data_IF_749230660149
#
_entry.id   IF_749230660149
#
_cell.length_a   1.000
_cell.length_b   1.000
_cell.length_c   1.000
_cell.angle_alpha   90.00
_cell.angle_beta   90.00
_cell.angle_gamma   90.00
#
_symmetry.space_group_name_H-M   'P 1'
#
loop_
_entity.id
_entity.type
_entity.pdbx_description
1 polymer ?
#
# COMPACT_ATOMS: atom_id res chain seq x y z
N UNK A 1 -63.64 1.56 27.08
CA UNK A 1 -63.92 0.11 26.60
C UNK A 1 -62.63 -0.52 26.46
N UNK A 2 -62.29 -1.64 27.59
CA UNK A 2 -61.50 -2.83 26.89
C UNK A 2 -60.37 -3.02 26.22
N UNK A 3 -58.83 -3.53 26.84
CA UNK A 3 -58.37 -4.24 26.75
C UNK A 3 -58.13 -5.21 25.11
N UNK A 4 -56.57 -5.92 24.97
CA UNK A 4 -55.75 -6.53 25.57
C UNK A 4 -54.55 -6.62 24.84
N UNK A 5 -53.18 -6.31 25.03
CA UNK A 5 -52.18 -7.80 25.15
C UNK A 5 -52.36 -8.66 24.22
N UNK A 6 -51.42 -9.06 23.53
CA UNK A 6 -50.06 -9.82 24.17
C UNK A 6 -48.97 -10.30 23.39
N UNK A 7 -48.19 -10.44 23.43
CA UNK A 7 -46.88 -11.86 23.19
C UNK A 7 -47.02 -12.25 21.92
N UNK A 8 -46.37 -13.54 21.78
CA UNK A 8 -44.80 -13.61 21.58
C UNK A 8 -44.63 -14.63 20.48
N UNK A 9 -42.44 -14.73 20.03
CA UNK A 9 -41.83 -15.81 20.04
C UNK A 9 -41.90 -16.58 18.62
N UNK A 10 -41.15 -16.99 18.82
CA UNK A 10 -40.40 -18.48 17.65
C UNK A 10 -39.91 -18.19 16.13
N UNK A 11 -38.80 -18.27 15.58
CA UNK A 11 -37.59 -19.21 16.43
C UNK A 11 -36.62 -19.39 15.29
N UNK A 12 -35.27 -19.95 16.14
CA UNK A 12 -34.14 -19.92 15.31
C UNK A 12 -34.15 -20.63 14.27
N UNK A 13 -32.95 -20.78 12.86
CA UNK A 13 -32.77 -21.63 12.14
C UNK A 13 -31.19 -21.09 11.93
N UNK A 14 -30.04 -21.76 12.57
CA UNK A 14 -28.80 -21.96 11.84
C UNK A 14 -28.34 -22.53 11.15
N UNK A 15 -27.75 -22.54 9.91
CA UNK A 15 -27.60 -23.28 8.88
C UNK A 15 -26.21 -23.06 8.13
N UNK A 16 -25.31 -23.64 9.27
CA UNK A 16 -23.63 -23.43 8.82
C UNK A 16 -23.79 -24.29 7.45
N UNK A 17 -23.17 -24.61 6.44
CA UNK A 17 -23.17 -25.55 5.33
C UNK A 17 -21.13 -25.11 5.00
N UNK A 18 -20.56 -26.47 5.73
CA UNK A 18 -19.03 -26.31 5.46
C UNK A 18 -19.17 -26.94 4.02
N UNK A 19 -18.39 -26.63 3.30
CA UNK A 19 -17.93 -26.75 2.01
C UNK A 19 -16.72 -27.77 2.32
N UNK A 20 -17.04 -28.85 2.29
CA UNK A 20 -15.83 -29.86 2.12
C UNK A 20 -15.00 -30.04 0.40
N UNK A 21 -13.70 -29.98 0.68
CA UNK A 21 -12.86 -30.39 -0.90
C UNK A 21 -12.50 -31.84 -0.38
N UNK A 22 -12.90 -32.46 -1.44
CA UNK A 22 -12.89 -33.60 -1.69
C UNK A 22 -11.44 -33.86 -2.19
N UNK A 23 -10.44 -35.20 -1.05
CA UNK A 23 -9.60 -35.82 -1.22
C UNK A 23 -9.82 -36.75 -2.89
N UNK A 24 -8.55 -36.60 -3.37
CA UNK A 24 -8.16 -37.91 -4.34
C UNK A 24 -6.60 -38.14 -4.20
N UNK A 25 -6.34 -39.14 -2.77
CA UNK A 25 -5.61 -40.63 -3.19
C UNK A 25 -5.66 -40.79 -4.11
N UNK A 26 -4.70 -41.38 -5.16
CA UNK A 26 -4.05 -42.61 -5.40
C UNK A 26 -3.13 -42.86 -5.48
N UNK A 27 -2.73 -43.90 -4.69
CA UNK A 27 -2.22 -45.26 -4.38
C UNK A 27 -2.09 -46.12 -5.34
N UNK A 28 -1.32 -46.46 -6.32
CA UNK A 28 -0.10 -47.18 -5.48
C UNK A 28 0.54 -47.70 -7.25
N UNK A 29 2.11 -47.52 -7.12
CA UNK A 29 3.02 -49.16 -7.43
C UNK A 29 4.38 -48.75 -7.36
N UNK A 30 5.03 -49.32 -6.65
CA UNK A 30 6.61 -49.77 -6.13
C UNK A 30 6.94 -50.62 -7.70
N UNK A 31 7.83 -50.46 -8.22
CA UNK A 31 8.82 -51.35 -8.84
C UNK A 31 10.31 -50.62 -8.52
N UNK A 32 11.19 -51.33 -8.44
CA UNK A 32 12.69 -51.35 -7.85
C UNK A 32 13.24 -51.58 -9.14
N UNK A 33 14.03 -50.90 -9.31
CA UNK A 33 15.16 -50.96 -10.14
C UNK A 33 16.21 -50.35 -10.21
N UNK A 34 17.36 -50.72 -9.67
CA UNK A 34 18.77 -50.00 -9.45
C UNK A 34 19.32 -49.12 -10.97
N UNK A 35 19.30 -47.68 -11.26
CA UNK A 35 20.37 -47.87 -12.25
C UNK A 35 21.24 -46.46 -11.77
N UNK A 36 22.33 -46.19 -11.49
CA UNK A 36 23.10 -45.33 -11.01
C UNK A 36 23.63 -44.44 -12.60
N UNK A 37 23.33 -43.45 -12.52
CA UNK A 37 23.75 -42.33 -13.81
C UNK A 37 23.73 -40.98 -13.03
N UNK A 38 25.04 -40.63 -12.90
CA UNK A 38 25.39 -38.93 -13.00
C UNK A 38 24.58 -37.91 -12.55
N UNK A 39 24.82 -36.53 -11.45
CA UNK A 39 24.37 -35.64 -11.44
C UNK A 39 24.20 -34.82 -12.29
N UNK A 40 23.13 -34.43 -12.51
CA UNK A 40 22.45 -33.47 -13.87
C UNK A 40 22.72 -32.06 -12.96
N UNK A 41 23.31 -31.58 -13.67
CA UNK A 41 24.21 -30.20 -13.42
C UNK A 41 22.89 -29.06 -12.94
N UNK A 42 22.48 -28.40 -12.27
CA UNK A 42 21.68 -27.67 -12.12
C UNK A 42 21.98 -26.62 -13.03
N UNK A 43 21.29 -25.90 -13.87
CA UNK A 43 20.69 -24.75 -14.66
C UNK A 43 21.09 -23.78 -13.96
N UNK A 44 21.52 -22.52 -13.71
CA UNK A 44 22.04 -21.49 -13.04
C UNK A 44 20.30 -20.61 -13.00
N UNK A 45 19.92 -20.70 -12.15
CA UNK A 45 19.06 -20.00 -11.52
C UNK A 45 18.96 -18.27 -12.32
N UNK A 46 17.80 -18.00 -13.56
CA UNK A 46 18.20 -16.79 -13.93
C UNK A 46 18.18 -15.89 -13.38
N UNK A 47 19.26 -15.12 -13.94
CA UNK A 47 19.66 -14.07 -12.65
C UNK A 47 18.56 -12.63 -13.11
N UNK A 48 17.63 -12.63 -12.49
CA UNK A 48 16.31 -11.56 -12.04
C UNK A 48 17.47 -10.44 -12.99
N UNK A 49 17.21 -10.24 -14.01
CA UNK A 49 17.72 -8.99 -14.36
C UNK A 49 17.14 -7.87 -13.83
N UNK A 50 18.27 -7.09 -13.22
CA UNK A 50 17.76 -6.01 -12.00
C UNK A 50 17.64 -4.65 -13.01
N UNK A 51 16.29 -4.71 -13.64
CA UNK A 51 15.81 -3.71 -13.98
C UNK A 51 16.35 -2.48 -13.28
N UNK A 52 16.96 -1.28 -14.09
CA UNK A 52 17.12 -0.27 -13.43
C UNK A 52 16.28 0.49 -12.83
N UNK A 53 15.12 0.70 -11.70
CA UNK A 53 14.71 1.26 -10.84
C UNK A 53 14.92 2.60 -11.01
N UNK A 54 13.47 3.46 -11.83
CA UNK A 54 13.91 4.94 -11.97
C UNK A 54 13.11 5.26 -10.85
N UNK A 55 13.70 5.53 -9.64
CA UNK A 55 13.26 6.04 -8.36
C UNK A 55 12.82 7.79 -8.71
N UNK A 56 13.15 8.26 -9.89
CA UNK A 56 12.99 9.84 -9.81
C UNK A 56 11.47 9.67 -9.90
N UNK A 57 10.70 8.62 -10.00
CA UNK A 57 8.82 9.37 -9.56
C UNK A 57 8.71 8.86 -8.22
N UNK A 58 9.54 8.42 -7.41
CA UNK A 58 9.16 8.51 -5.85
C UNK A 58 9.79 9.27 -5.28
N UNK A 59 10.80 10.01 -5.94
CA UNK A 59 11.73 11.21 -5.15
C UNK A 59 10.94 11.58 -3.85
N UNK A 60 9.76 12.14 -4.08
CA UNK A 60 9.66 12.61 -3.18
C UNK A 60 7.96 12.62 -3.58
N UNK A 61 6.70 11.87 -2.72
CA UNK A 61 5.38 11.38 -3.07
C UNK A 61 4.90 12.39 -1.27
N UNK A 62 4.11 13.51 -1.89
CA UNK A 62 3.55 14.31 -1.41
C UNK A 62 1.86 13.68 -1.13
N UNK A 63 1.49 14.06 0.26
CA UNK A 63 -0.01 13.19 0.59
C UNK A 63 -1.13 14.00 -0.16
N UNK A 64 -2.02 13.41 -0.60
CA UNK A 64 -2.84 13.30 -1.13
C UNK A 64 -4.13 13.51 -0.64
N UNK A 65 -5.45 13.32 -1.05
CA UNK A 65 -6.89 13.03 -0.31
C UNK A 65 -7.47 12.80 -1.65
N UNK A 66 -8.82 11.69 -1.80
CA UNK A 66 -9.86 11.92 -2.38
C UNK A 66 -10.88 12.78 -2.48
N UNK A 67 -10.73 13.40 -3.14
CA UNK A 67 -11.77 14.97 -3.25
C UNK A 67 -12.89 13.93 -4.06
N UNK A 68 -12.94 13.99 -5.15
CA UNK A 68 -14.56 13.37 -6.11
C UNK A 68 -14.50 11.99 -6.25
N UNK A 69 -14.79 11.37 -5.81
CA UNK A 69 -14.84 9.71 -6.15
C UNK A 69 -15.02 9.31 -7.30
N UNK A 70 -15.97 9.88 -7.40
CA UNK A 70 -16.36 9.44 -8.75
C UNK A 70 -16.30 10.34 -9.97
N UNK A 71 -15.56 10.96 -9.91
CA UNK A 71 -15.02 11.46 -11.47
C UNK A 71 -13.55 10.87 -11.69
N UNK A 72 -13.74 11.06 -13.52
CA UNK A 72 -12.90 10.19 -14.12
C UNK A 72 -11.78 11.24 -14.32
N UNK A 73 -11.91 12.25 -14.09
CA UNK A 73 -10.80 13.31 -14.27
C UNK A 73 -9.90 13.19 -13.05
N UNK A 74 -8.56 12.24 -12.99
CA UNK A 74 -7.72 12.28 -11.44
C UNK A 74 -7.45 13.54 -11.51
N UNK A 75 -7.18 14.62 -11.83
CA UNK A 75 -7.44 15.72 -11.27
C UNK A 75 -7.78 16.81 -10.88
N UNK A 76 -9.54 16.17 -10.32
CA UNK A 76 -10.47 16.27 -9.77
C UNK A 76 -10.23 15.59 -8.86
N UNK A 77 -10.22 14.21 -9.30
CA UNK A 77 -10.76 12.87 -8.34
C UNK A 77 -9.45 13.04 -7.26
N UNK A 78 -8.51 13.54 -7.26
CA UNK A 78 -7.82 13.77 -6.07
C UNK A 78 -7.43 15.34 -5.62
N UNK A 79 -7.13 16.02 -5.12
CA UNK A 79 -6.11 16.66 -3.93
C UNK A 79 -5.61 16.92 -3.61
N UNK A 80 -4.78 17.94 -2.60
CA UNK A 80 -3.56 18.14 -1.25
C UNK A 80 -4.69 17.95 -0.27
N UNK A 81 -4.27 17.04 0.58
CA UNK A 81 -4.89 16.83 1.60
C UNK A 81 -4.91 17.70 2.79
N UNK A 82 -6.11 18.63 2.64
CA UNK A 82 -5.96 19.94 3.47
C UNK A 82 -5.97 20.15 4.91
N UNK A 83 -6.90 18.76 5.66
CA UNK A 83 -6.46 19.00 6.82
C UNK A 83 -5.04 18.82 7.53
N UNK A 84 -4.62 17.90 7.28
CA UNK A 84 -2.91 18.21 7.51
C UNK A 84 -2.32 18.93 6.57
N UNK A 85 -2.02 19.39 6.22
CA UNK A 85 -1.27 20.29 5.04
C UNK A 85 -1.43 21.79 5.55
N UNK A 86 -2.56 22.23 5.50
CA UNK A 86 -2.93 23.84 6.11
C UNK A 86 -2.88 23.95 7.36
N UNK A 87 -3.80 23.23 7.96
CA UNK A 87 -4.44 23.20 10.07
C UNK A 87 -3.42 22.51 10.51
N UNK A 88 -3.63 20.86 10.46
CA UNK A 88 -2.31 19.98 11.31
C UNK A 88 -1.18 20.40 11.23
N UNK A 89 -0.54 20.37 10.23
CA UNK A 89 1.21 20.35 9.75
C UNK A 89 1.43 19.21 10.48
N UNK A 90 0.85 17.66 10.17
CA UNK A 90 0.72 16.86 10.88
C UNK A 90 1.28 15.22 9.72
N UNK A 91 1.24 16.00 8.40
CA UNK A 91 1.29 14.74 7.27
C UNK A 91 3.01 14.26 7.55
N UNK A 92 2.92 12.93 6.71
CA UNK A 92 4.09 12.82 6.39
C UNK A 92 4.25 12.49 4.61
N UNK A 93 5.44 13.64 4.18
CA UNK A 93 5.91 13.13 2.73
C UNK A 93 7.00 11.71 3.05
N UNK A 94 6.95 11.00 1.71
CA UNK A 94 8.02 10.18 1.67
C UNK A 94 9.27 11.23 0.74
N UNK A 95 10.24 10.54 0.95
CA UNK A 95 11.56 11.24 0.21
C UNK A 95 12.49 9.74 -0.24
N UNK A 96 12.23 9.55 -1.16
CA UNK A 96 13.35 7.98 -1.62
C UNK A 96 14.52 8.23 -2.84
N UNK A 97 15.79 8.08 -2.02
CA UNK A 97 16.61 7.46 -3.47
C UNK A 97 17.64 6.36 -3.26
N UNK A 98 18.75 6.55 -3.81
CA UNK A 98 19.85 4.77 -3.60
C UNK A 98 20.22 4.76 -2.16
N UNK A 99 19.91 5.85 -1.54
CA UNK A 99 20.76 5.47 -0.07
C UNK A 99 20.13 5.74 0.48
N UNK A 100 19.27 6.78 0.90
CA UNK A 100 18.01 6.90 2.01
C UNK A 100 16.87 6.73 1.71
N UNK A 101 15.89 6.48 2.68
CA UNK A 101 14.66 6.31 2.33
C UNK A 101 14.15 7.77 3.75
N UNK A 102 13.30 8.54 3.68
CA UNK A 102 12.83 9.08 4.63
C UNK A 102 11.73 9.82 4.51
N UNK A 103 11.02 9.96 5.70
CA UNK A 103 9.83 10.43 6.07
C UNK A 103 9.70 11.38 6.92
N UNK A 104 9.23 12.58 6.38
CA UNK A 104 9.65 14.07 7.06
C UNK A 104 8.24 14.92 7.15
N UNK A 105 8.24 15.65 8.08
CA UNK A 105 7.08 16.39 8.56
C UNK A 105 6.92 17.45 6.98
N UNK A 106 5.39 17.26 6.86
CA UNK A 106 5.09 18.50 6.10
C UNK A 106 5.54 19.93 5.85
N UNK A 107 5.67 20.76 7.31
CA UNK A 107 5.83 21.92 7.49
C UNK A 107 6.87 21.85 8.11
N UNK A 108 7.59 20.78 8.19
CA UNK A 108 8.98 21.09 8.71
C UNK A 108 10.07 19.70 8.13
N UNK A 109 11.35 19.93 7.38
CA UNK A 109 12.00 19.42 6.79
C UNK A 109 12.72 19.16 7.74
N UNK A 110 12.94 19.30 8.87
CA UNK A 110 13.69 18.83 9.72
C UNK A 110 13.34 17.80 11.00
N UNK A 111 11.88 17.58 10.75
CA UNK A 111 11.10 16.81 11.15
C UNK A 111 11.12 15.79 10.40
N UNK A 112 12.48 14.57 10.49
CA UNK A 112 12.36 13.66 9.33
C UNK A 112 12.86 12.37 10.21
N UNK A 113 12.38 10.99 9.75
CA UNK A 113 13.24 9.75 10.03
C UNK A 113 13.57 9.47 8.99
N UNK A 114 14.93 9.05 8.97
CA UNK A 114 15.78 8.41 8.22
C UNK A 114 16.17 6.83 7.89
N UNK A 115 16.23 6.44 7.04
CA UNK A 115 16.17 4.87 6.75
C UNK A 115 18.05 4.75 6.20
N UNK A 116 18.71 4.14 6.77
CA UNK A 116 19.50 4.28 5.63
C UNK A 116 19.86 2.50 5.05
N UNK A 117 19.01 1.69 5.82
CA UNK A 117 19.57 0.72 5.55
C UNK A 117 17.92 -0.28 5.28
N UNK A 118 17.41 0.07 4.20
CA UNK A 118 16.29 -0.33 3.25
C UNK A 118 16.40 -0.98 2.22
N UNK A 119 15.74 -1.95 1.58
CA UNK A 119 15.29 -3.11 0.25
C UNK A 119 14.34 -2.02 -0.57
N UNK A 120 14.46 -1.59 -1.58
CA UNK A 120 13.19 -1.58 -2.52
C UNK A 120 13.12 -2.53 -4.01
N UNK A 121 12.00 -2.92 -4.30
CA UNK A 121 11.47 -4.04 -5.02
C UNK A 121 10.55 -2.71 -6.04
N UNK A 122 10.51 -3.27 -6.97
CA UNK A 122 9.41 -2.52 -8.60
C UNK A 122 8.92 -4.20 -9.33
N UNK A 123 7.74 -3.99 -8.48
CA UNK A 123 7.24 -4.93 -10.11
C UNK A 123 5.60 -4.61 -10.02
N UNK A 124 5.68 -4.36 -11.77
CA UNK A 124 4.73 -3.89 -12.29
C UNK A 124 4.45 -2.41 -11.62
N UNK A 125 2.85 -2.03 -11.65
CA UNK A 125 2.36 -0.72 -10.54
C UNK A 125 2.73 -1.11 -9.23
N UNK A 126 3.86 -1.39 -8.83
CA UNK A 126 3.51 -2.00 -6.98
C UNK A 126 5.47 -1.06 -6.79
N UNK A 127 5.43 -0.46 -6.05
CA UNK A 127 7.04 -0.54 -5.04
C UNK A 127 6.72 -0.78 -3.88
N UNK A 128 7.70 -1.72 -3.36
CA UNK A 128 8.04 -2.07 -2.32
C UNK A 128 9.26 -1.51 -1.67
N UNK A 129 8.85 -1.00 -0.60
CA UNK A 129 10.37 -0.25 0.45
C UNK A 129 10.18 -0.66 1.49
N UNK A 130 11.32 -1.98 1.97
CA UNK A 130 11.45 -2.62 3.34
C UNK A 130 12.55 -2.44 4.50
N UNK A 131 12.04 -1.68 5.27
CA UNK A 131 13.27 -1.70 6.63
C UNK A 131 12.97 -2.50 7.18
N UNK A 132 13.93 -2.45 8.22
CA UNK A 132 13.54 -4.00 9.56
C UNK A 132 12.55 -4.25 10.42
N UNK A 133 11.44 -3.09 10.31
CA UNK A 133 10.14 -3.68 11.03
C UNK A 133 9.03 -3.12 10.09
N UNK A 134 8.81 -2.92 8.57
CA UNK A 134 8.04 -2.21 7.81
C UNK A 134 8.21 -2.67 6.64
N UNK A 135 7.29 -2.95 5.46
CA UNK A 135 7.53 -3.24 4.43
C UNK A 135 6.36 -1.69 3.81
N UNK A 136 6.86 -0.85 3.54
CA UNK A 136 5.94 0.33 3.17
C UNK A 136 5.97 -0.19 1.35
N UNK A 137 4.24 0.15 1.01
CA UNK A 137 3.54 -0.94 -0.40
C UNK A 137 2.78 0.27 -1.23
N UNK A 138 3.28 1.15 -2.21
CA UNK A 138 3.08 1.81 -2.63
C UNK A 138 2.33 1.49 -3.67
N UNK A 139 1.23 1.20 -4.34
CA UNK A 139 0.58 0.36 -5.13
C UNK A 139 -0.22 1.52 -6.25
N UNK A 140 0.45 1.93 -7.62
CA UNK A 140 -0.43 2.79 -8.58
C UNK A 140 -1.82 2.49 -9.02
N UNK A 141 -2.97 3.16 -8.71
CA UNK A 141 -3.65 2.84 -8.57
C UNK A 141 -4.91 3.38 -9.86
N UNK A 142 -4.31 4.54 -10.19
CA UNK A 142 -4.34 5.32 -11.55
C UNK A 142 -3.43 5.23 -13.15
N UNK A 143 -3.64 5.74 -13.95
CA UNK A 143 -2.64 6.05 -15.42
C UNK A 143 -1.70 6.95 -15.04
N UNK A 144 -1.98 8.02 -14.13
CA UNK A 144 -1.23 9.02 -13.84
C UNK A 144 -0.54 8.49 -12.48
N UNK A 145 0.45 9.01 -12.04
CA UNK A 145 0.81 8.54 -10.81
C UNK A 145 0.87 9.17 -9.49
N UNK A 146 -0.67 8.25 -9.10
CA UNK A 146 -1.72 7.95 -7.76
C UNK A 146 -0.73 6.99 -7.01
N UNK A 147 -0.36 7.05 -5.87
CA UNK A 147 -0.24 5.94 -5.15
C UNK A 147 -1.07 5.68 -4.27
N UNK A 148 -1.63 4.62 -3.70
CA UNK A 148 -2.19 4.18 -2.41
C UNK A 148 -1.04 3.26 -1.48
N UNK A 149 -1.07 3.91 -0.34
CA UNK A 149 -0.03 3.13 0.33
C UNK A 149 -0.81 2.25 1.67
N UNK A 150 -0.25 1.16 1.38
CA UNK A 150 -0.37 0.36 2.62
C UNK A 150 0.68 -0.70 3.12
N UNK A 151 0.87 -0.90 4.53
CA UNK A 151 1.96 -1.45 5.00
C UNK A 151 1.50 -2.98 5.43
N UNK A 152 2.91 -4.20 4.99
CA UNK A 152 3.22 -5.46 6.04
C UNK A 152 4.06 -4.99 7.08
N UNK A 153 3.72 -5.50 8.26
CA UNK A 153 4.55 -5.71 9.62
C UNK A 153 3.84 -4.54 10.99
N UNK A 154 4.62 -4.11 11.11
CA UNK A 154 3.87 -2.96 12.10
C UNK A 154 3.83 -1.55 11.74
N UNK A 155 2.26 -1.30 11.47
CA UNK A 155 2.24 -0.35 11.66
C UNK A 155 2.75 0.78 12.17
N UNK A 156 3.89 1.88 11.31
CA UNK A 156 4.70 2.75 11.38
C UNK A 156 3.58 3.53 12.97
N UNK A 157 4.36 4.12 13.58
CA UNK A 157 3.68 5.84 14.37
C UNK A 157 4.85 6.54 14.42
N UNK A 158 4.57 7.39 13.82
CA UNK A 158 5.52 8.41 13.80
C UNK A 158 4.59 9.73 14.37
N UNK A 159 5.64 10.40 15.54
CA UNK A 159 4.99 11.54 16.02
C UNK A 159 4.84 12.69 15.03
N UNK A 160 3.82 13.44 14.95
CA UNK A 160 3.35 14.45 13.77
C UNK A 160 3.53 14.00 12.32
N UNK A 161 3.30 12.74 12.18
CA UNK A 161 3.53 12.48 10.85
C UNK A 161 2.83 11.31 10.44
N UNK A 162 1.50 11.56 10.92
CA UNK A 162 0.43 11.53 9.96
C UNK A 162 0.43 10.62 9.09
N UNK A 163 0.14 9.20 8.46
CA UNK A 163 0.00 8.92 6.94
C UNK A 163 -1.34 8.92 6.22
N UNK A 164 -1.17 9.65 5.35
CA UNK A 164 -2.29 9.44 3.94
C UNK A 164 -2.34 8.28 3.37
N UNK A 165 -3.76 7.79 3.22
CA UNK A 165 -3.91 6.75 2.32
C UNK A 165 -3.62 6.87 0.77
N UNK A 166 -3.32 8.18 -0.12
CA UNK A 166 -2.81 8.63 -0.66
C UNK A 166 -1.47 9.22 -1.17
N UNK A 167 -0.77 9.29 -2.15
CA UNK A 167 0.44 9.99 -2.62
C UNK A 167 0.57 10.55 -3.85
N UNK A 168 1.08 11.25 -4.12
CA UNK A 168 1.54 11.73 -6.04
C UNK A 168 3.05 12.31 -5.91
N UNK A 169 3.84 12.35 -7.04
CA UNK A 169 5.11 12.70 -6.84
C UNK A 169 4.91 14.24 -6.63
N UNK A 170 5.18 15.16 -5.90
CA UNK A 170 5.81 16.39 -6.00
C UNK A 170 5.15 17.61 -7.16
N UNK A 171 5.95 17.09 -8.00
CA UNK A 171 5.92 18.06 -9.64
C UNK A 171 4.00 17.47 -10.40
N UNK A 172 3.44 16.99 -9.86
CA UNK A 172 1.74 16.52 -10.04
C UNK A 172 1.37 17.59 -9.07
N UNK A 173 1.35 18.22 -7.91
CA UNK A 173 0.67 18.66 -7.01
C UNK A 173 -0.26 19.67 -7.76
N UNK A 174 0.98 20.71 -8.48
CA UNK A 174 0.17 22.15 -9.16
C UNK A 174 -1.28 21.65 -10.01
N UNK A 175 -1.27 20.29 -10.83
CA UNK A 175 -2.16 20.05 -11.35
C UNK A 175 -3.38 19.74 -10.95
N UNK A 176 -3.76 19.32 -9.47
CA UNK A 176 -5.33 19.38 -9.11
C UNK A 176 -5.72 20.29 -9.06
N UNK A 177 -7.09 20.17 -9.17
CA UNK A 177 -7.59 21.54 -8.81
C UNK A 177 -7.95 22.12 -7.83
N UNK A 178 -8.06 21.13 -6.22
CA UNK A 178 -7.47 21.67 -5.20
C UNK A 178 -6.19 21.25 -5.28
N UNK A 179 -5.10 22.21 -4.97
CA UNK A 179 -3.56 22.07 -4.76
C UNK A 179 -2.84 22.81 -4.01
N UNK A 180 -3.21 23.69 -3.27
CA UNK A 180 -2.97 24.72 -2.43
C UNK A 180 -3.62 24.50 -1.06
N UNK A 181 -3.15 25.62 -0.06
CA UNK A 181 -4.21 26.21 0.97
C UNK A 181 -4.89 27.01 0.59
N UNK A 182 -5.19 27.64 -0.05
CA UNK A 182 -5.91 28.98 -0.96
C UNK A 182 -5.22 30.19 -0.25
N UNK A 183 -6.71 31.27 0.47
CA UNK A 183 -6.41 32.59 0.84
C UNK A 183 -6.40 32.03 2.22
N UNK A 184 -5.92 30.77 2.64
CA UNK A 184 -5.81 30.46 3.95
C UNK A 184 -4.69 31.25 4.91
N UNK A 185 -5.38 32.28 5.61
CA UNK A 185 -4.62 32.88 6.81
C UNK A 185 -3.70 32.35 7.78
N UNK A 186 -3.81 30.82 8.36
CA UNK A 186 -3.63 29.96 9.32
C UNK A 186 -4.65 30.78 10.58
#
# INVERSE_FOLDING_TARGET
>A
MKKTLSLCCIALSLLIFSCKSENKEIEQQITDTEQITQPKTEKPADKKEIQEIYLSEYSKLTPIELKESKSKNVFKKYGTEFSGNCYACDLAIFKLNKKNFDIVNVCDDNDFQRFEDFKYEKSGNILKITTSETTFIFTKVENEPIYQLTFEGKKPDFKNKRISEFYAPETLIEKFEEHDCGDFQG
#
